data_IF_546377414022
#
_entry.id   IF_546377414022
#
_cell.length_a   1.000
_cell.length_b   1.000
_cell.length_c   1.000
_cell.angle_alpha   90.00
_cell.angle_beta   90.00
_cell.angle_gamma   90.00
#
_symmetry.space_group_name_H-M   'P 1'
#
loop_
_entity.id
_entity.type
_entity.pdbx_description
1 polymer ?
#
# COMPACT_ATOMS: atom_id res chain seq x y z
N UNK A 1 12.70 -2.75 15.33
CA UNK A 1 12.16 -1.89 14.36
C UNK A 1 12.03 -3.14 12.93
N UNK A 2 11.09 -3.16 11.90
CA UNK A 2 11.09 -3.89 11.17
C UNK A 2 11.62 -3.31 9.73
N UNK A 3 12.08 -3.80 8.82
CA UNK A 3 12.79 -3.02 7.34
C UNK A 3 11.47 -2.18 6.57
N UNK A 4 10.67 -2.64 6.65
CA UNK A 4 9.71 -1.71 6.54
C UNK A 4 9.17 -0.31 6.94
N UNK A 5 9.84 -0.40 8.35
CA UNK A 5 9.11 0.65 9.34
C UNK A 5 10.29 1.82 8.86
N UNK A 6 11.20 1.00 8.98
CA UNK A 6 12.50 1.99 8.79
C UNK A 6 12.46 2.60 7.17
N UNK A 7 12.30 2.05 6.14
CA UNK A 7 11.77 2.41 4.87
C UNK A 7 10.94 3.58 4.85
N UNK A 8 9.89 3.28 5.55
CA UNK A 8 8.77 4.79 5.68
C UNK A 8 9.32 5.03 6.56
N UNK A 9 9.86 5.33 7.28
CA UNK A 9 10.55 6.44 8.00
C UNK A 9 11.92 7.75 7.11
N UNK A 10 12.20 6.05 6.30
CA UNK A 10 13.59 7.09 5.44
C UNK A 10 12.65 7.75 4.00
N UNK A 11 11.63 6.89 4.02
CA UNK A 11 11.13 8.07 2.32
C UNK A 11 10.28 9.16 2.93
N UNK A 12 10.03 10.26 4.52
CA UNK A 12 10.07 11.20 4.39
C UNK A 12 11.62 11.91 4.46
N UNK A 13 12.73 11.50 4.68
CA UNK A 13 13.85 11.72 4.49
C UNK A 13 14.75 11.99 3.23
N UNK A 14 14.17 10.85 2.42
CA UNK A 14 14.93 11.15 1.36
C UNK A 14 14.66 11.80 0.24
N UNK A 15 16.29 12.16 -0.03
CA UNK A 15 16.50 13.05 -1.36
C UNK A 15 16.02 12.44 -2.52
N UNK A 16 15.17 13.36 -2.77
CA UNK A 16 14.24 13.32 -4.65
C UNK A 16 15.46 13.37 -5.66
N UNK A 17 15.31 11.79 -6.43
CA UNK A 17 16.83 11.95 -7.57
C UNK A 17 16.45 13.48 -8.15
N UNK A 18 17.62 13.69 -8.80
CA UNK A 18 17.42 15.03 -9.74
C UNK A 18 16.41 15.28 -11.24
N UNK A 19 16.30 13.56 -11.71
CA UNK A 19 15.18 13.66 -12.90
C UNK A 19 14.06 12.52 -12.17
N UNK A 20 12.81 13.01 -12.44
CA UNK A 20 12.30 12.07 -11.74
C UNK A 20 11.32 10.96 -13.23
N UNK A 21 11.36 9.86 -12.82
CA UNK A 21 10.58 8.78 -13.35
C UNK A 21 9.82 8.36 -13.43
N UNK A 22 9.24 7.64 -14.10
CA UNK A 22 7.58 7.28 -13.66
C UNK A 22 7.75 6.74 -12.87
N UNK A 23 6.49 6.04 -11.83
CA UNK A 23 6.34 5.17 -10.49
C UNK A 23 6.63 3.95 -10.86
N UNK A 24 6.59 3.65 -12.53
CA UNK A 24 6.69 1.89 -12.80
C UNK A 24 8.12 1.92 -13.26
N UNK A 25 8.37 2.74 -13.73
CA UNK A 25 9.80 2.97 -13.90
C UNK A 25 10.85 2.46 -13.23
N UNK A 26 10.73 3.35 -12.08
CA UNK A 26 10.97 3.16 -10.33
C UNK A 26 11.09 1.32 -9.77
N UNK A 27 9.89 0.85 -10.35
CA UNK A 27 10.01 -0.71 -9.69
C UNK A 27 10.45 -1.31 -10.67
N UNK A 28 10.27 -1.21 -11.78
CA UNK A 28 11.22 -1.98 -12.83
C UNK A 28 12.94 -1.92 -12.49
N UNK A 29 13.15 -0.61 -12.41
CA UNK A 29 14.58 -0.33 -11.74
C UNK A 29 14.90 -1.21 -10.48
N UNK A 30 14.31 -1.18 -9.48
CA UNK A 30 14.51 -1.34 -8.41
C UNK A 30 14.97 -3.48 -8.55
N UNK A 31 14.23 -3.50 -9.49
CA UNK A 31 13.94 -5.26 -9.67
C UNK A 31 14.92 -5.71 -10.68
N UNK A 32 15.47 -4.96 -11.79
CA UNK A 32 16.62 -5.60 -12.48
C UNK A 32 18.57 -5.26 -11.33
N UNK A 33 18.08 -4.00 -11.16
CA UNK A 33 19.78 -3.48 -10.49
C UNK A 33 19.79 -4.01 -9.29
N UNK A 34 18.42 -4.55 -8.39
CA UNK A 34 18.52 -4.72 -6.79
C UNK A 34 18.57 -3.41 -5.89
N UNK A 35 18.41 -2.15 -6.03
CA UNK A 35 19.13 -1.16 -5.70
C UNK A 35 17.83 -0.29 -4.95
N UNK A 36 18.05 -0.63 -3.78
CA UNK A 36 16.62 -0.36 -2.51
C UNK A 36 16.41 1.42 -2.85
N UNK A 37 17.43 2.24 -3.26
CA UNK A 37 17.24 3.45 -3.46
C UNK A 37 15.79 3.95 -4.41
N UNK A 38 15.69 3.08 -5.33
CA UNK A 38 14.77 3.20 -6.41
C UNK A 38 13.25 2.60 -6.21
N UNK A 39 12.92 1.91 -5.02
CA UNK A 39 11.96 1.73 -4.49
C UNK A 39 11.72 3.04 -3.39
N UNK A 40 12.65 3.50 -2.33
CA UNK A 40 12.52 4.34 -1.93
C UNK A 40 12.09 6.28 -2.50
N UNK A 41 12.73 5.99 -4.18
CA UNK A 41 12.04 7.31 -4.75
C UNK A 41 10.64 6.96 -5.41
N UNK A 42 10.28 5.54 -5.63
CA UNK A 42 8.89 5.31 -5.71
C UNK A 42 8.33 5.67 -4.58
N UNK A 43 8.49 5.36 -3.17
CA UNK A 43 7.75 5.78 -2.25
C UNK A 43 7.60 7.26 -1.92
N UNK A 44 8.71 8.13 -2.23
CA UNK A 44 8.64 9.42 -2.27
C UNK A 44 7.50 10.19 -3.21
N UNK A 45 7.43 9.41 -4.15
CA UNK A 45 6.72 10.27 -5.21
C UNK A 45 4.90 9.69 -5.39
N UNK A 46 4.85 8.57 -5.05
CA UNK A 46 3.70 8.13 -4.46
C UNK A 46 2.90 8.51 -3.65
N UNK A 47 3.57 9.00 -2.16
CA UNK A 47 3.03 9.66 -1.16
C UNK A 47 1.96 10.15 -1.45
N UNK A 48 1.89 11.33 -2.00
CA UNK A 48 0.23 12.52 -1.97
C UNK A 48 -0.83 11.29 -2.47
N UNK A 49 -0.69 10.70 -3.45
CA UNK A 49 -1.51 9.53 -4.01
C UNK A 49 -1.86 8.51 -2.83
N UNK A 50 -0.77 7.97 -2.08
CA UNK A 50 -1.05 7.00 -0.81
C UNK A 50 -1.80 7.83 0.36
N UNK A 51 -1.54 9.25 0.84
CA UNK A 51 -2.12 9.65 1.78
C UNK A 51 -3.51 9.75 1.11
N UNK A 52 -4.02 10.46 -0.22
CA UNK A 52 -5.26 10.49 -0.38
C UNK A 52 -5.96 9.42 -0.09
N UNK A 53 -5.63 7.93 -0.94
CA UNK A 53 -6.23 6.72 -0.50
C UNK A 53 -6.28 6.19 0.56
N UNK A 54 -5.44 6.37 2.05
CA UNK A 54 -5.34 6.40 3.34
C UNK A 54 -6.42 7.22 4.06
N UNK A 55 -6.71 8.72 3.97
CA UNK A 55 -7.70 9.34 3.88
C UNK A 55 -9.18 9.21 3.81
N UNK A 56 -8.61 8.74 2.26
CA UNK A 56 -10.67 7.91 2.13
C UNK A 56 -10.73 6.97 2.70
N UNK A 57 -10.01 5.99 2.97
CA UNK A 57 -10.61 4.42 3.63
C UNK A 57 -10.50 5.27 5.76
N UNK A 58 -9.43 6.10 5.81
CA UNK A 58 -10.13 6.72 7.41
C UNK A 58 -11.99 7.37 7.10
N UNK A 59 -12.06 8.18 6.47
CA UNK A 59 -13.65 8.22 6.40
C UNK A 59 -14.58 7.65 5.96
N UNK A 60 -14.10 6.64 5.14
CA UNK A 60 -15.81 5.77 4.93
C UNK A 60 -15.85 4.30 5.87
N UNK A 61 -14.84 4.38 6.96
CA UNK A 61 -14.75 3.34 7.70
C UNK A 61 -15.05 3.58 9.24
N UNK A 62 -14.65 5.06 9.28
CA UNK A 62 -14.76 5.98 10.35
C UNK A 62 -13.85 5.71 11.41
N UNK A 63 -12.36 5.43 10.65
CA UNK A 63 -10.96 5.33 11.60
C UNK A 63 -10.40 6.32 11.45
N UNK A 64 -11.04 7.16 12.34
CA UNK A 64 -10.13 8.54 12.63
C UNK A 64 -9.23 7.80 13.83
N UNK A 65 -7.61 8.23 13.56
CA UNK A 65 -6.60 7.98 14.47
C UNK A 65 -5.99 6.93 13.83
N UNK A 66 -6.41 6.00 13.20
CA UNK A 66 -5.87 4.95 12.24
C UNK A 66 -4.61 5.22 11.19
N UNK A 67 -4.74 6.91 11.06
CA UNK A 67 -4.23 7.03 9.54
C UNK A 67 -2.67 6.44 9.26
N UNK A 68 -2.12 6.47 10.90
CA UNK A 68 -0.47 6.03 10.37
C UNK A 68 -0.45 4.50 10.35
N UNK A 69 -1.72 4.04 10.90
CA UNK A 69 -0.85 2.51 11.40
C UNK A 69 -2.08 2.12 9.68
N UNK A 70 -2.99 2.87 9.17
CA UNK A 70 -3.27 2.23 8.17
C UNK A 70 -2.38 2.32 6.79
N UNK A 71 -1.30 3.45 6.88
CA UNK A 71 -0.32 3.66 6.00
C UNK A 71 0.63 2.74 5.85
N UNK A 72 1.17 2.47 6.97
CA UNK A 72 2.10 1.03 7.77
C UNK A 72 1.63 0.07 6.93
N UNK A 73 0.76 -0.06 7.36
CA UNK A 73 -0.49 -1.55 6.37
C UNK A 73 -0.13 -1.23 5.08
N UNK A 74 -0.78 -0.56 4.12
CA UNK A 74 -0.62 -0.71 2.92
C UNK A 74 0.46 -0.45 2.08
N UNK A 75 1.80 0.13 2.98
CA UNK A 75 3.33 0.11 2.55
C UNK A 75 3.93 -1.33 2.25
N UNK A 76 2.84 -1.72 3.65
CA UNK A 76 3.38 -3.83 3.68
C UNK A 76 2.55 -4.75 2.58
N UNK A 77 2.07 -3.77 2.32
CA UNK A 77 0.62 -4.79 1.22
C UNK A 77 2.30 -4.47 0.26
N UNK A 78 2.34 -3.21 -0.37
CA UNK A 78 3.30 -2.90 -1.18
C UNK A 78 4.48 -3.80 -1.30
N UNK A 79 5.09 -4.12 -0.17
CA UNK A 79 6.46 -4.97 0.08
C UNK A 79 6.06 -6.12 -0.51
N UNK A 80 4.22 -6.81 -0.12
CA UNK A 80 4.35 -8.13 -0.06
C UNK A 80 4.29 -8.50 -1.75
N UNK A 81 3.43 -7.13 -2.27
CA UNK A 81 2.93 -7.27 -3.66
C UNK A 81 4.88 -7.36 -4.54
N UNK A 82 5.41 -6.79 -3.99
CA UNK A 82 6.66 -6.20 -5.13
C UNK A 82 7.87 -7.78 -4.81
N UNK A 83 7.44 -8.77 -3.82
CA UNK A 83 8.17 -10.20 -3.87
C UNK A 83 7.43 -11.19 -4.66
N UNK A 84 6.10 -10.34 -4.93
CA UNK A 84 5.59 -11.59 -6.13
C UNK A 84 5.50 -11.07 -7.38
N UNK A 85 5.89 -9.79 -7.54
CA UNK A 85 5.61 -8.79 -8.96
C UNK A 85 6.73 -10.13 -10.31
N UNK A 86 6.12 -10.07 -11.03
CA UNK A 86 6.70 -11.02 -11.96
C UNK A 86 6.54 -9.43 -13.45
N UNK A 87 7.77 -9.21 -13.94
CA UNK A 87 7.60 -7.96 -15.12
C UNK A 87 7.34 -9.13 -16.02
N UNK A 88 7.35 -10.33 -16.57
CA UNK A 88 7.39 -10.59 -17.69
C UNK A 88 5.56 -10.81 -18.03
N UNK A 89 4.78 -11.04 -16.67
CA UNK A 89 3.62 -10.51 -16.63
C UNK A 89 2.82 -9.14 -18.00
N UNK A 90 3.80 -8.38 -17.67
CA UNK A 90 3.48 -7.17 -18.50
C UNK A 90 2.15 -6.50 -17.89
N UNK A 91 1.92 -6.19 -16.41
CA UNK A 91 1.01 -5.60 -15.49
C UNK A 91 1.52 -4.58 -15.49
N UNK A 92 1.32 -3.74 -14.41
CA UNK A 92 1.61 -2.45 -13.93
C UNK A 92 1.55 -2.75 -12.81
N UNK A 93 2.44 -2.37 -11.81
CA UNK A 93 2.74 -2.62 -10.31
C UNK A 93 2.05 -2.59 -9.36
N UNK A 94 1.73 -0.84 -9.75
CA UNK A 94 0.44 -0.61 -9.03
C UNK A 94 -1.35 -1.01 -9.06
N UNK A 95 -1.45 -1.58 -10.38
CA UNK A 95 -2.55 -2.39 -10.61
C UNK A 95 -2.54 -3.69 -9.60
N UNK A 96 -1.09 -4.48 -10.01
CA UNK A 96 -1.12 -5.28 -9.00
C UNK A 96 -1.11 -5.74 -7.80
N UNK A 97 -0.52 -4.73 -6.96
CA UNK A 97 -0.17 -4.15 -5.82
C UNK A 97 -1.49 -3.96 -5.17
N UNK A 98 -2.42 -3.11 -6.01
CA UNK A 98 -3.48 -3.42 -5.28
C UNK A 98 -4.40 -4.35 -4.29
N UNK A 99 -4.79 -4.99 -5.03
CA UNK A 99 -4.50 -6.63 -4.19
C UNK A 99 -4.44 -6.88 -2.98
N UNK A 100 -2.85 -6.81 -3.13
CA UNK A 100 -2.35 -7.00 -1.97
C UNK A 100 -2.71 -5.78 -0.74
N UNK A 101 -2.68 -4.89 -1.36
CA UNK A 101 -2.37 -3.68 0.15
C UNK A 101 -4.13 -3.53 0.56
N UNK A 102 -5.26 -3.76 -0.16
CA UNK A 102 -6.15 -3.98 -0.37
C UNK A 102 -6.48 -4.77 1.24
N UNK A 103 -5.79 -6.14 0.65
CA UNK A 103 -6.73 -6.76 1.29
C UNK A 103 -5.63 -7.07 3.23
N UNK A 104 -4.80 -6.50 2.68
CA UNK A 104 -3.58 -5.90 4.59
C UNK A 104 -5.06 -5.29 4.91
N UNK A 105 -5.57 -3.83 4.38
CA UNK A 105 -6.36 -2.78 4.89
C UNK A 105 -7.15 -3.46 5.30
N UNK A 106 -8.05 -4.07 4.59
CA UNK A 106 -9.51 -5.17 5.37
C UNK A 106 -8.96 -6.35 6.24
N UNK A 107 -8.23 -6.53 6.40
CA UNK A 107 -7.63 -7.80 7.59
C UNK A 107 -7.33 -6.66 8.62
N UNK A 108 -6.93 -5.64 8.39
CA UNK A 108 -6.82 -4.78 9.92
C UNK A 108 -7.88 -3.84 10.35
N UNK A 109 -8.53 -3.62 9.27
CA UNK A 109 -10.37 -3.54 9.98
C UNK A 109 -10.98 -4.25 10.52
N UNK A 110 -11.14 -5.44 9.99
CA UNK A 110 -11.49 -6.39 10.66
C UNK A 110 -11.35 -6.97 11.99
N UNK A 111 -10.14 -7.42 12.63
CA UNK A 111 -9.60 -7.52 13.24
C UNK A 111 -9.70 -6.26 14.75
N UNK A 112 -9.27 -4.97 14.00
CA UNK A 112 -10.06 -4.22 14.91
C UNK A 112 -11.48 -4.26 15.58
N UNK A 113 -12.18 -4.55 14.86
CA UNK A 113 -13.79 -4.61 15.00
C UNK A 113 -14.51 -5.80 15.62
N UNK A 114 -13.50 -6.73 15.72
CA UNK A 114 -13.66 -8.15 16.02
C UNK A 114 -14.27 -8.52 17.48
N UNK A 115 -13.72 -7.65 18.24
CA UNK A 115 -14.08 -7.98 19.51
C UNK A 115 -15.40 -7.02 19.96
N UNK A 116 -15.84 -5.93 18.69
CA UNK A 116 -17.04 -5.13 19.23
C UNK A 116 -17.99 -5.39 19.31
N UNK A 117 -19.08 -6.24 18.10
CA UNK A 117 -19.78 -6.92 17.82
C UNK A 117 -20.12 -8.03 16.61
N UNK A 118 -21.55 -8.62 16.76
CA UNK A 118 -21.25 -9.43 15.35
C UNK A 118 -20.89 -8.93 14.08
N UNK A 119 -20.48 -8.92 13.07
CA UNK A 119 -19.96 -8.69 11.77
C UNK A 119 -21.14 -7.94 10.96
N UNK A 120 -21.55 -6.61 10.52
CA UNK A 120 -21.96 -6.17 10.17
C UNK A 120 -22.20 -6.85 8.73
N UNK A 121 -23.52 -7.63 8.27
CA UNK A 121 -24.03 -8.29 7.20
C UNK A 121 -23.27 -7.03 5.76
N UNK A 122 -23.94 -5.81 6.05
CA UNK A 122 -23.65 -5.24 5.20
C UNK A 122 -22.36 -4.36 4.45
N UNK A 123 -21.26 -4.50 5.86
CA UNK A 123 -20.35 -3.99 5.70
C UNK A 123 -19.13 -5.27 5.38
N UNK A 124 -19.38 -6.13 5.35
CA UNK A 124 -19.16 -7.54 4.58
C UNK A 124 -19.04 -7.55 3.09
N UNK A 125 -20.55 -7.00 2.94
CA UNK A 125 -20.59 -7.25 1.45
C UNK A 125 -19.81 -6.29 0.81
N UNK A 126 -19.20 -5.11 1.50
CA UNK A 126 -18.94 -3.97 0.85
C UNK A 126 -17.38 -4.81 0.87
N UNK A 127 -16.99 -5.19 1.70
CA UNK A 127 -15.52 -5.37 1.67
C UNK A 127 -15.31 -6.55 0.73
N UNK A 128 -15.97 -7.66 0.71
CA UNK A 128 -16.30 -8.34 -0.46
C UNK A 128 -16.27 -7.79 -2.15
N UNK A 129 -17.35 -6.55 -2.05
CA UNK A 129 -17.08 -6.06 -3.28
C UNK A 129 -16.50 -5.19 -3.67
N UNK A 130 -15.46 -4.30 -2.77
CA UNK A 130 -14.20 -3.80 -3.24
C UNK A 130 -13.07 -4.98 -3.25
N UNK A 131 -12.90 -5.66 -2.81
CA UNK A 131 -12.04 -6.93 -2.81
C UNK A 131 -12.03 -7.30 -4.43
N UNK A 132 -13.33 -7.78 -4.77
CA UNK A 132 -13.77 -8.11 -6.17
C UNK A 132 -12.93 -6.76 -7.20
N UNK A 133 -12.91 -5.68 -7.15
CA UNK A 133 -13.01 -4.72 -8.13
C UNK A 133 -11.57 -4.70 -7.92
N UNK A 134 -10.68 -4.91 -7.34
CA UNK A 134 -9.28 -5.17 -6.99
C UNK A 134 -8.60 -6.44 -7.51
N UNK A 135 -9.36 -7.05 -8.15
CA UNK A 135 -8.47 -8.64 -8.38
C UNK A 135 -8.23 -8.58 -9.90
#
# INVERSE_FOLDING_TARGET
MKKWEEDLYMFHCATAPKERKSLQEYIELYLTEKDERYFNYFLHFYEPRLNDKIYGIVHNYAMQGHFADLKMIFVHGLYKALEKYDLSQNVPFLYFAKYYCEYEIHEYIRSMRHGLTIPNADEDKMLRKAMALYR
#
